data_IF_707906564351
#
_entry.id   IF_707906564351
#
_cell.length_a   1.000
_cell.length_b   1.000
_cell.length_c   1.000
_cell.angle_alpha   90.00
_cell.angle_beta   90.00
_cell.angle_gamma   90.00
#
_symmetry.space_group_name_H-M   'P 1'
#
loop_
_entity.id
_entity.type
_entity.pdbx_description
1 polymer ?
#
# COMPACT_ATOMS: atom_id res chain seq x y z
N UNK A 1 20.69 6.58 6.11
CA UNK A 1 20.48 5.55 7.41
C UNK A 1 20.93 6.28 8.87
N UNK A 2 21.07 7.78 9.18
CA UNK A 2 20.08 8.47 10.15
C UNK A 2 19.22 8.26 10.98
N UNK A 3 18.03 8.08 9.97
CA UNK A 3 16.88 8.24 10.12
C UNK A 3 16.04 6.96 11.18
N UNK A 4 16.67 5.18 11.15
CA UNK A 4 16.66 4.07 11.23
C UNK A 4 17.26 4.41 12.67
N UNK A 5 18.84 5.17 13.40
CA UNK A 5 18.91 5.15 14.43
C UNK A 5 18.32 6.13 15.76
N UNK A 6 17.16 6.85 15.24
CA UNK A 6 16.62 7.32 15.84
C UNK A 6 15.55 6.20 16.37
N UNK A 7 15.72 6.14 17.57
CA UNK A 7 14.69 5.40 18.45
C UNK A 7 13.34 6.14 18.67
N UNK A 8 12.89 7.66 18.47
CA UNK A 8 11.48 8.41 18.54
C UNK A 8 10.89 7.87 17.71
N UNK A 9 10.82 7.10 16.85
CA UNK A 9 9.82 6.05 16.00
C UNK A 9 10.00 4.51 16.76
N UNK A 10 10.69 4.26 17.07
CA UNK A 10 11.75 2.85 17.72
C UNK A 10 11.08 2.23 18.90
N UNK A 11 9.89 3.61 19.76
CA UNK A 11 10.16 3.05 21.17
C UNK A 11 8.68 2.01 21.12
N UNK A 12 8.91 1.33 20.33
CA UNK A 12 7.83 0.54 20.16
C UNK A 12 8.25 -0.94 20.72
N UNK A 13 9.37 -1.48 21.06
CA UNK A 13 9.54 -2.74 21.57
C UNK A 13 9.33 -2.87 23.14
N UNK A 14 9.45 -1.69 23.93
CA UNK A 14 8.71 -1.85 25.24
C UNK A 14 7.31 -1.26 25.88
N UNK A 15 6.55 -1.34 25.00
CA UNK A 15 5.33 -1.17 25.20
C UNK A 15 3.86 -2.66 24.48
N UNK A 16 4.11 -3.55 25.24
CA UNK A 16 3.26 -4.36 25.47
C UNK A 16 2.11 -4.31 24.43
N UNK A 17 1.40 -3.11 24.21
CA UNK A 17 -0.19 -2.96 23.92
C UNK A 17 0.07 -1.69 22.71
N UNK A 18 1.39 -2.29 22.13
CA UNK A 18 1.10 -1.53 20.66
C UNK A 18 1.56 -2.66 19.67
N UNK A 19 1.41 -2.88 18.53
CA UNK A 19 1.81 -3.18 17.65
C UNK A 19 2.95 -3.76 17.10
N UNK A 20 3.39 -4.35 16.84
CA UNK A 20 4.44 -4.92 16.27
C UNK A 20 4.77 -4.22 14.63
N UNK A 21 6.27 -3.91 14.75
CA UNK A 21 6.26 -3.19 12.88
C UNK A 21 5.66 -4.18 12.22
N UNK A 22 5.65 -5.09 11.99
CA UNK A 22 4.99 -6.23 10.81
C UNK A 22 3.57 -6.71 10.51
N UNK A 23 2.88 -5.66 12.01
CA UNK A 23 1.68 -5.79 12.42
C UNK A 23 1.00 -4.83 11.89
N UNK A 24 1.93 -3.81 12.17
CA UNK A 24 0.87 -2.09 11.93
C UNK A 24 1.31 -1.95 10.21
N UNK A 25 2.10 -2.86 9.91
CA UNK A 25 2.44 -2.40 8.24
C UNK A 25 1.08 -3.18 7.78
N UNK A 26 1.15 -4.38 7.81
CA UNK A 26 -0.05 -5.36 7.54
C UNK A 26 -1.32 -4.73 7.62
N UNK A 27 -2.05 -4.40 8.71
CA UNK A 27 -2.93 -4.16 8.83
C UNK A 27 -2.75 -1.89 8.13
N UNK A 28 -2.24 -1.89 8.36
CA UNK A 28 -2.36 -0.40 7.33
C UNK A 28 -2.54 -0.44 5.70
N UNK A 29 -2.31 -1.99 5.20
CA UNK A 29 -2.03 -1.91 3.75
C UNK A 29 -3.66 -2.36 3.77
N UNK A 30 -3.93 -3.48 4.43
CA UNK A 30 -5.80 -3.79 4.53
C UNK A 30 -6.44 -3.01 5.08
N UNK A 31 -6.21 -1.92 5.39
CA UNK A 31 -7.13 -0.68 6.37
C UNK A 31 -7.13 0.23 4.53
N UNK A 32 -6.18 0.40 3.62
CA UNK A 32 -6.35 1.18 2.47
C UNK A 32 -6.81 0.59 2.00
N UNK A 33 -6.45 -0.93 1.81
CA UNK A 33 -6.27 -1.64 0.29
C UNK A 33 -8.00 -2.30 0.14
N UNK A 34 -8.24 -2.52 1.48
CA UNK A 34 -9.24 -3.19 1.70
C UNK A 34 -9.13 -4.77 2.07
N UNK A 35 -9.65 -6.10 1.83
CA UNK A 35 -9.28 -7.15 2.03
C UNK A 35 -8.60 -8.15 1.03
N UNK A 36 -7.51 -8.16 1.78
CA UNK A 36 -6.12 -8.85 0.74
C UNK A 36 -5.84 -10.21 1.16
N UNK A 37 -5.09 -11.59 -0.07
CA UNK A 37 -5.06 -12.64 0.23
C UNK A 37 -3.58 -12.26 0.88
N UNK A 38 -2.98 -13.55 0.73
CA UNK A 38 -1.49 -13.86 1.33
C UNK A 38 -0.78 -13.74 0.48
N UNK A 39 -1.35 -13.83 -0.70
CA UNK A 39 -0.69 -13.58 -2.33
C UNK A 39 -0.18 -12.66 -2.23
N UNK A 40 -1.61 -11.56 -2.18
CA UNK A 40 -1.10 -9.87 -2.65
C UNK A 40 -0.31 -9.52 -1.92
N UNK A 41 -0.47 -9.38 -0.32
CA UNK A 41 0.36 -9.07 0.77
C UNK A 41 1.69 -9.26 0.62
N UNK A 42 2.28 -10.72 0.34
CA UNK A 42 3.83 -11.14 -0.11
C UNK A 42 4.29 -10.21 -1.28
N UNK A 43 2.99 -10.21 -2.21
CA UNK A 43 3.43 -9.33 -3.50
C UNK A 43 3.91 -7.75 -3.20
N UNK A 44 2.76 -7.53 -2.65
CA UNK A 44 2.86 -5.83 -2.28
C UNK A 44 4.19 -5.18 -1.12
N UNK A 45 4.69 -6.30 -0.24
CA UNK A 45 5.84 -6.22 0.40
C UNK A 45 7.22 -6.79 -0.09
N UNK A 46 7.27 -7.53 -1.06
CA UNK A 46 8.29 -8.30 -1.86
C UNK A 46 8.85 -9.29 -0.49
N UNK A 47 7.98 -10.18 0.22
CA UNK A 47 8.20 -10.89 1.09
C UNK A 47 7.82 -12.45 0.34
N UNK A 48 8.42 -13.61 1.04
CA UNK A 48 7.90 -14.58 0.93
C UNK A 48 6.51 -14.81 1.38
N UNK A 49 5.87 -15.91 0.86
CA UNK A 49 4.35 -16.08 0.97
C UNK A 49 4.54 -16.84 2.75
N UNK A 50 5.59 -17.38 2.52
CA UNK A 50 5.35 -18.41 4.05
C UNK A 50 6.05 -17.38 5.40
N UNK A 51 6.60 -15.70 5.11
CA UNK A 51 6.84 -14.96 5.97
C UNK A 51 5.58 -14.58 6.25
N UNK A 52 4.76 -13.83 5.45
CA UNK A 52 3.77 -13.21 5.56
C UNK A 52 2.57 -14.20 5.94
N UNK A 53 2.13 -15.29 5.77
CA UNK A 53 1.66 -16.60 6.19
C UNK A 53 1.95 -16.65 8.16
N UNK A 54 2.66 -16.68 8.53
CA UNK A 54 3.59 -16.23 9.83
C UNK A 54 2.76 -15.11 10.64
N UNK A 55 3.62 -14.41 9.98
CA UNK A 55 2.49 -12.53 10.75
C UNK A 55 1.15 -12.57 10.84
N UNK A 56 0.58 -13.12 9.71
CA UNK A 56 -1.00 -12.65 9.19
C UNK A 56 -1.56 -13.84 10.57
N UNK A 57 -1.00 -15.08 10.91
CA UNK A 57 -1.30 -15.64 11.54
C UNK A 57 -1.19 -15.35 12.98
N UNK A 58 -0.52 -14.64 13.65
CA UNK A 58 -0.26 -13.28 14.55
C UNK A 58 -1.53 -12.98 14.92
N UNK A 59 -1.95 -11.72 13.41
CA UNK A 59 -3.06 -11.05 13.24
C UNK A 59 -4.48 -11.89 13.68
N UNK A 60 -4.13 -12.76 13.34
CA UNK A 60 -5.33 -13.73 13.49
C UNK A 60 -5.92 -14.40 14.86
N UNK A 61 -4.87 -14.62 15.38
CA UNK A 61 -4.71 -15.52 16.83
C UNK A 61 -5.11 -14.20 18.04
N UNK A 62 -4.24 -12.72 17.47
CA UNK A 62 -5.22 -11.69 18.50
C UNK A 62 -6.12 -11.16 18.06
N UNK A 63 -6.95 -11.73 17.15
CA UNK A 63 -8.74 -10.79 16.83
C UNK A 63 -8.31 -9.36 16.07
N UNK A 64 -6.94 -9.42 15.53
CA UNK A 64 -6.89 -7.84 15.18
C UNK A 64 -7.22 -7.99 13.46
N UNK A 65 -7.22 -9.36 12.77
CA UNK A 65 -7.82 -9.46 11.23
C UNK A 65 -8.40 -10.47 11.23
N UNK A 66 -9.47 -10.99 10.40
CA UNK A 66 -10.09 -12.25 10.40
C UNK A 66 -10.32 -12.73 8.49
N UNK A 67 -10.08 -13.89 8.64
CA UNK A 67 -10.74 -14.34 6.86
C UNK A 67 -11.89 -14.06 6.96
N UNK A 68 -12.10 -13.38 5.31
CA UNK A 68 -13.26 -13.64 4.70
C UNK A 68 -12.69 -14.00 3.13
N UNK A 69 -13.96 -14.66 2.81
CA UNK A 69 -14.37 -14.53 1.56
C UNK A 69 -14.20 -13.86 0.51
N UNK A 70 -13.63 -14.09 -0.68
CA UNK A 70 -12.88 -13.13 -1.51
C UNK A 70 -14.26 -12.16 -2.13
N UNK A 71 -14.85 -10.85 -1.61
CA UNK A 71 -16.11 -10.20 -2.24
C UNK A 71 -16.08 -9.97 -3.70
N UNK A 72 -15.16 -10.33 -4.26
CA UNK A 72 -15.15 -10.06 -5.98
C UNK A 72 -14.76 -11.98 -6.94
N UNK A 73 -15.53 -12.80 -5.76
CA UNK A 73 -16.19 -14.19 -5.97
C UNK A 73 -14.60 -15.31 -6.30
N UNK A 74 -13.72 -14.76 -6.22
CA UNK A 74 -12.48 -15.36 -6.18
C UNK A 74 -12.06 -16.37 -5.45
N UNK A 75 -11.59 -17.67 -5.35
CA UNK A 75 -11.53 -18.85 -4.25
C UNK A 75 -10.97 -18.65 -3.35
N UNK A 76 -9.89 -17.67 -3.39
CA UNK A 76 -8.80 -17.44 -2.25
C UNK A 76 -9.28 -17.02 -1.27
N UNK A 77 -9.04 -16.92 0.01
CA UNK A 77 -9.66 -16.35 1.41
C UNK A 77 -8.67 -15.05 1.53
N UNK A 78 -9.15 -14.09 2.13
CA UNK A 78 -9.02 -12.60 2.06
C UNK A 78 -8.70 -12.28 3.63
N UNK A 79 -8.11 -11.62 3.93
CA UNK A 79 -7.69 -10.88 5.24
C UNK A 79 -8.15 -9.72 5.41
N UNK A 80 -9.25 -9.63 6.16
CA UNK A 80 -9.78 -8.27 6.42
C UNK A 80 -9.47 -7.35 8.14
N UNK A 81 -9.33 -6.46 8.21
CA UNK A 81 -9.29 -5.96 9.60
C UNK A 81 -10.44 -5.71 10.10
N UNK A 82 -10.05 -6.36 11.51
CA UNK A 82 -11.63 -5.92 12.42
C UNK A 82 -11.54 -4.99 12.91
N UNK A 83 -12.79 -4.63 14.08
CA UNK A 83 -12.96 -3.52 14.38
C UNK A 83 -12.21 -2.99 15.01
N UNK A 84 -11.25 -4.28 16.29
CA UNK A 84 -10.68 -4.29 17.39
C UNK A 84 -9.21 -3.85 16.64
N UNK A 85 -8.92 -4.44 15.42
CA UNK A 85 -7.49 -3.84 14.56
C UNK A 85 -7.57 -2.67 13.69
N UNK A 86 -8.49 -2.08 13.64
CA UNK A 86 -8.47 -0.90 13.25
C UNK A 86 -8.45 -0.03 14.41
N UNK A 87 -9.18 -0.23 15.08
CA UNK A 87 -8.78 0.47 16.81
C UNK A 87 -7.23 0.65 17.22
N UNK A 88 -6.44 -0.48 17.23
CA UNK A 88 -5.36 -0.57 17.82
C UNK A 88 -3.98 0.31 16.37
N UNK A 89 -4.50 0.19 15.40
CA UNK A 89 -4.28 1.30 14.27
C UNK A 89 -4.28 2.22 14.39
N UNK A 90 -5.46 2.91 14.60
CA UNK A 90 -5.69 4.19 14.81
C UNK A 90 -5.28 4.60 16.08
N UNK A 91 -5.03 3.93 17.27
CA UNK A 91 -3.69 4.17 18.62
C UNK A 91 -2.88 4.19 18.10
N UNK A 92 -1.83 3.26 17.26
CA UNK A 92 -0.67 3.21 17.29
C UNK A 92 -0.27 4.39 16.12
N UNK A 93 -1.14 4.31 15.46
CA UNK A 93 -1.09 6.14 14.06
C UNK A 93 -0.86 7.63 15.18
N UNK A 94 -1.80 7.69 15.96
CA UNK A 94 -1.56 8.85 16.97
C UNK A 94 -0.50 9.00 17.71
N UNK A 95 -0.10 7.86 18.37
CA UNK A 95 0.90 8.01 18.97
C UNK A 95 2.42 8.28 18.30
N UNK A 96 2.34 7.78 17.06
CA UNK A 96 3.04 8.08 15.80
C UNK A 96 3.29 9.47 15.45
N UNK A 97 2.30 10.18 15.14
CA UNK A 97 1.97 11.49 15.65
C UNK A 97 2.07 12.37 16.08
N UNK A 98 1.92 11.88 17.49
CA UNK A 98 2.64 12.47 18.62
C UNK A 98 4.23 12.83 18.32
N UNK A 99 4.74 11.37 18.74
CA UNK A 99 6.23 11.50 18.45
C UNK A 99 7.23 12.50 17.39
N UNK A 100 6.01 12.29 16.24
CA UNK A 100 6.23 13.21 15.22
C UNK A 100 6.38 14.51 15.45
N UNK A 101 5.20 14.93 15.89
CA UNK A 101 4.90 16.47 16.31
C UNK A 101 6.06 16.84 17.29
N UNK A 102 6.23 16.22 18.47
CA UNK A 102 7.71 16.54 19.28
C UNK A 102 9.05 16.68 18.92
N UNK A 103 9.29 16.20 17.97
CA UNK A 103 10.25 16.08 17.05
C UNK A 103 11.02 17.66 15.86
N UNK A 104 9.48 18.07 15.71
CA UNK A 104 8.92 19.04 14.49
C UNK A 104 8.72 19.68 15.09
N UNK A 105 8.48 20.26 16.59
CA UNK A 105 8.30 21.37 17.63
C UNK A 105 8.21 22.75 17.58
N UNK A 106 9.66 22.73 16.76
CA UNK A 106 10.40 24.22 17.00
C UNK A 106 10.63 24.17 15.55
N UNK A 107 9.51 23.71 14.47
CA UNK A 107 9.59 23.75 13.04
C UNK A 107 8.41 25.04 12.81
N UNK A 108 8.63 25.91 11.44
CA UNK A 108 7.87 26.18 10.86
C UNK A 108 6.87 25.77 10.25
N UNK A 109 5.57 26.14 10.28
CA UNK A 109 4.86 25.01 9.62
C UNK A 109 4.92 24.89 7.79
N UNK A 110 6.02 25.92 7.25
CA UNK A 110 6.82 25.56 5.92
C UNK A 110 7.64 24.56 6.21
N UNK A 111 8.77 24.48 7.09
CA UNK A 111 9.83 23.47 7.45
C UNK A 111 9.03 22.50 7.63
N UNK A 112 8.22 22.43 7.69
CA UNK A 112 7.52 21.07 8.12
C UNK A 112 6.72 20.39 6.67
N UNK A 113 6.37 21.57 6.29
CA UNK A 113 5.51 20.89 4.26
C UNK A 113 6.83 20.75 3.80
N UNK A 114 7.48 21.57 3.53
CA UNK A 114 8.72 21.41 2.90
C UNK A 114 9.47 19.65 3.45
N UNK A 115 9.26 19.52 4.77
CA UNK A 115 9.97 18.37 4.66
C UNK A 115 8.68 16.91 4.02
N UNK A 116 7.43 17.40 4.40
CA UNK A 116 6.55 16.39 4.11
C UNK A 116 6.75 15.84 1.83
N UNK A 117 6.97 16.95 1.63
CA UNK A 117 7.18 17.21 0.55
C UNK A 117 8.03 16.59 -0.30
N UNK A 118 9.36 16.43 0.36
CA UNK A 118 10.24 15.88 0.07
C UNK A 118 10.06 14.66 0.59
N UNK A 119 9.79 14.14 1.43
CA UNK A 119 9.65 12.42 1.79
C UNK A 119 8.49 11.96 1.13
N UNK A 120 7.57 12.26 0.61
CA UNK A 120 6.50 12.38 -0.36
C UNK A 120 6.94 12.01 -1.53
N UNK A 121 7.84 12.58 -2.01
CA UNK A 121 9.12 12.60 -3.64
C UNK A 121 9.97 11.63 -3.23
N UNK A 122 10.11 11.24 -2.34
CA UNK A 122 10.95 10.09 -2.13
C UNK A 122 10.82 8.53 -1.63
N UNK A 123 9.85 8.78 -1.28
CA UNK A 123 8.80 7.56 -1.17
C UNK A 123 8.43 7.41 -2.66
N UNK A 124 7.61 7.87 -3.75
CA UNK A 124 7.51 7.94 -4.91
C UNK A 124 8.45 7.41 -5.70
N UNK A 125 9.60 7.98 -5.53
CA UNK A 125 10.74 7.72 -6.79
C UNK A 125 11.22 5.98 -6.28
N UNK A 126 10.88 5.49 -4.62
CA UNK A 126 11.82 4.32 -4.15
C UNK A 126 10.32 3.26 -4.40
N UNK A 127 9.65 3.37 -4.56
CA UNK A 127 8.19 2.75 -5.05
C UNK A 127 8.14 2.40 -6.77
N UNK A 128 8.54 3.47 -7.10
CA UNK A 128 8.76 3.52 -9.07
C UNK A 128 10.28 2.31 -8.96
N UNK A 129 10.97 2.63 -8.32
CA UNK A 129 12.24 1.97 -8.60
C UNK A 129 12.46 0.67 -8.09
N UNK A 130 11.02 -0.13 -6.97
CA UNK A 130 10.57 -1.37 -6.79
C UNK A 130 9.99 -1.90 -7.38
N UNK A 131 9.04 -1.29 -8.34
CA UNK A 131 7.95 -1.35 -8.59
C UNK A 131 6.61 -1.82 -8.22
N UNK A 132 6.81 -1.65 -6.75
CA UNK A 132 6.26 -1.69 -5.73
C UNK A 132 5.07 -0.20 -4.72
N UNK A 133 3.96 -0.37 -5.67
CA UNK A 133 3.26 1.14 -5.10
C UNK A 133 2.31 0.88 -3.97
N UNK A 134 2.69 1.96 -2.73
CA UNK A 134 1.66 2.22 -1.51
C UNK A 134 0.46 2.85 -1.71
N UNK A 135 -0.61 2.37 -1.79
CA UNK A 135 -1.87 3.29 -2.16
C UNK A 135 -1.92 4.30 -1.12
N UNK A 136 -2.45 5.33 -1.40
CA UNK A 136 -2.85 6.77 -0.74
C UNK A 136 -4.51 6.91 -0.97
N UNK A 137 -4.94 7.40 -0.13
CA UNK A 137 -6.23 7.93 -0.01
C UNK A 137 -7.18 8.73 -1.13
N UNK A 138 -5.97 9.66 -1.97
CA UNK A 138 -6.50 10.46 -2.94
C UNK A 138 -5.78 9.94 -4.20
N UNK A 139 -5.40 8.67 -4.38
CA UNK A 139 -4.67 7.73 -5.46
C UNK A 139 -6.08 6.88 -6.12
N UNK A 140 -6.83 6.69 -5.07
CA UNK A 140 -7.38 5.70 -5.51
C UNK A 140 -8.61 6.28 -6.63
N UNK A 141 -9.23 7.16 -6.60
CA UNK A 141 -10.38 7.77 -7.55
C UNK A 141 -9.44 7.81 -8.63
N UNK A 142 -7.93 7.74 -9.05
CA UNK A 142 -7.92 7.98 -10.33
C UNK A 142 -7.16 6.68 -10.88
N UNK A 143 -6.56 5.68 -9.59
CA UNK A 143 -6.52 4.54 -10.40
C UNK A 143 -7.74 3.48 -10.89
N UNK A 144 -8.59 3.62 -10.51
CA UNK A 144 -9.76 2.59 -10.88
C UNK A 144 -10.63 3.31 -11.75
N UNK A 145 -10.48 4.85 -12.25
CA UNK A 145 -10.72 5.13 -13.61
C UNK A 145 -9.55 4.40 -14.78
N UNK A 146 -8.31 4.38 -14.63
CA UNK A 146 -7.65 4.35 -15.61
C UNK A 146 -7.57 2.62 -15.94
N UNK A 147 -7.87 1.81 -15.52
CA UNK A 147 -8.30 0.51 -15.05
C UNK A 147 -9.11 -0.25 -16.23
N UNK A 148 -10.07 0.73 -16.47
CA UNK A 148 -11.06 0.49 -16.62
C UNK A 148 -11.59 1.34 -18.25
N UNK A 149 -10.48 2.13 -18.81
CA UNK A 149 -10.55 2.65 -20.18
C UNK A 149 -10.10 1.36 -21.26
N UNK A 150 -11.27 0.87 -22.20
CA UNK A 150 -11.15 0.12 -23.00
C UNK A 150 -10.01 0.39 -24.18
N UNK A 151 -9.18 -0.70 -24.27
CA UNK A 151 -8.26 -0.45 -25.23
C UNK A 151 -8.66 -0.36 -26.93
N UNK A 152 -8.55 0.51 -27.01
CA UNK A 152 -9.15 1.80 -28.37
C UNK A 152 -8.44 0.92 -29.15
N UNK A 153 -8.26 -0.04 -30.39
CA UNK A 153 -8.22 -0.81 -31.29
C UNK A 153 -7.73 0.36 -32.21
N UNK A 154 -6.46 0.39 -32.42
CA UNK A 154 -6.15 1.10 -33.61
C UNK A 154 -6.62 0.20 -35.01
N UNK A 155 -7.05 0.88 -36.07
CA UNK A 155 -7.71 0.62 -37.28
C UNK A 155 -6.62 -0.14 -37.83
N UNK A 156 -6.81 -1.42 -38.47
CA UNK A 156 -5.83 -2.10 -39.38
C UNK A 156 -5.73 -1.01 -40.77
N UNK A 157 -3.97 -0.95 -41.28
CA UNK A 157 -3.92 -0.21 -42.53
C UNK A 157 -4.94 -0.85 -43.53
N UNK A 158 -5.90 0.25 -44.14
CA UNK A 158 -6.47 -0.25 -45.70
C UNK A 158 -5.43 -0.82 -46.79
N UNK A 159 -5.36 -2.05 -47.18
CA UNK A 159 -4.45 -2.31 -48.34
C UNK A 159 -5.20 -1.84 -49.46
N UNK A 160 -4.23 -1.26 -49.97
CA UNK A 160 -4.03 -0.02 -51.42
C UNK A 160 -4.35 -1.72 -52.17
N UNK A 161 -5.97 -1.72 -53.21
CA UNK A 161 -5.63 -2.54 -54.48
C UNK A 161 -5.00 -1.40 -55.06
N UNK A 162 -3.36 -2.51 -56.10
CA UNK A 162 -2.97 -2.09 -57.19
C UNK A 162 -3.89 -1.94 -58.24
N UNK A 163 -3.67 -1.03 -58.84
CA UNK A 163 -4.36 -1.30 -60.63
C UNK A 163 -3.92 -1.48 -61.30
N UNK A 164 -4.90 -2.28 -61.68
CA UNK A 164 -4.37 -3.19 -63.54
C UNK A 164 -3.98 -2.18 -64.86
N UNK A 165 -2.95 -2.33 -65.01
CA UNK A 165 -2.23 -1.60 -66.57
C UNK A 165 -2.90 -2.85 -67.46
N UNK A 166 -3.97 -2.25 -68.55
CA UNK A 166 -4.02 -3.03 -69.68
C UNK A 166 -2.83 -2.66 -70.99
N UNK A 167 -2.27 -4.05 -71.32
CA UNK A 167 -1.12 -3.97 -72.61
C UNK A 167 -1.98 -4.19 -73.66
N UNK A 168 -1.21 -3.49 -74.93
CA UNK A 168 -2.20 -3.39 -75.88
C UNK A 168 -2.43 -4.69 -76.84
#
# INVERSE_FOLDING_TARGET
>A
MLLSRHQVLARRERDPERLERSAYLLLSRIDTQGPMSIGQLAEAFGLDTSTVNRQTAALLRCGLAERVADPNGGMARKLRITAEGGQRLAEDREVNQSCLARVVADWSPEEVRELADVLVRLNRSAEALEGRYWPRPEENDTHAAACHAPAEREPAPRATRGAATPAP
#
